data_IF_051790347345
#
_entry.id   IF_051790347345
#
_cell.length_a   1.000
_cell.length_b   1.000
_cell.length_c   1.000
_cell.angle_alpha   90.00
_cell.angle_beta   90.00
_cell.angle_gamma   90.00
#
_symmetry.space_group_name_H-M   'P 1'
#
loop_
_entity.id
_entity.type
_entity.pdbx_description
1 polymer ?
#
# COMPACT_ATOMS: atom_id res chain seq x y z
N UNK A 1 28.85 70.34 -36.85
CA UNK A 1 27.75 69.70 -35.72
C UNK A 1 27.57 68.06 -35.71
N UNK A 2 28.32 68.23 -34.51
CA UNK A 2 28.35 66.71 -33.96
C UNK A 2 27.33 66.30 -33.20
N UNK A 3 26.20 65.65 -33.32
CA UNK A 3 25.32 65.03 -32.87
C UNK A 3 26.08 63.25 -31.86
N UNK A 4 26.23 64.12 -30.88
CA UNK A 4 26.70 62.44 -29.71
C UNK A 4 24.95 61.79 -29.89
N UNK A 5 25.11 60.57 -29.48
CA UNK A 5 23.98 59.57 -29.37
C UNK A 5 24.79 58.90 -28.44
N UNK A 6 23.89 59.30 -27.22
CA UNK A 6 24.18 58.43 -25.60
C UNK A 6 22.78 57.21 -25.75
N UNK A 7 23.72 56.00 -25.99
CA UNK A 7 23.57 54.67 -25.74
C UNK A 7 22.82 54.29 -24.00
N UNK A 8 21.72 54.53 -23.49
CA UNK A 8 21.58 54.31 -22.39
C UNK A 8 21.48 52.60 -22.15
N UNK A 9 22.38 51.80 -21.73
CA UNK A 9 22.00 50.26 -21.26
C UNK A 9 21.43 50.33 -20.23
N UNK A 10 20.62 49.88 -20.17
CA UNK A 10 19.11 49.51 -19.17
C UNK A 10 19.75 48.13 -18.65
N UNK A 11 20.28 47.85 -17.75
CA UNK A 11 20.97 46.43 -16.92
C UNK A 11 20.09 46.15 -16.60
N UNK A 12 19.04 44.91 -17.06
CA UNK A 12 17.75 44.36 -16.30
C UNK A 12 18.23 43.47 -15.03
N UNK A 13 18.43 43.59 -14.38
CA UNK A 13 18.72 43.14 -12.74
C UNK A 13 17.77 41.32 -13.27
N UNK A 14 17.85 40.09 -13.89
CA UNK A 14 17.12 39.20 -13.09
C UNK A 14 17.51 38.79 -12.07
N UNK A 15 16.96 39.12 -10.91
CA UNK A 15 16.28 38.46 -9.67
C UNK A 15 15.76 36.80 -10.20
N UNK A 16 16.84 36.23 -9.96
CA UNK A 16 16.49 34.47 -9.83
C UNK A 16 16.45 34.33 -8.31
N UNK A 17 14.89 34.25 -8.56
CA UNK A 17 14.31 33.54 -7.20
C UNK A 17 14.74 31.67 -7.33
N UNK A 18 15.96 31.74 -7.17
CA UNK A 18 16.33 30.19 -6.73
C UNK A 18 15.10 29.53 -5.30
N UNK A 19 13.99 29.43 -5.88
CA UNK A 19 13.04 28.97 -5.18
C UNK A 19 13.82 27.04 -4.65
N UNK A 20 14.36 27.62 -3.80
CA UNK A 20 14.91 26.27 -2.93
C UNK A 20 13.39 25.52 -2.97
N UNK A 21 13.51 24.56 -3.56
CA UNK A 21 12.52 23.29 -3.48
C UNK A 21 13.20 22.55 -2.42
N UNK A 22 12.86 22.86 -1.25
CA UNK A 22 12.95 21.72 0.12
C UNK A 22 12.77 20.61 -0.94
N UNK A 23 13.40 19.62 -1.05
CA UNK A 23 13.12 18.30 -1.21
C UNK A 23 12.57 17.38 0.02
N UNK A 24 11.11 17.12 -0.19
CA UNK A 24 10.87 16.61 1.18
C UNK A 24 11.60 15.27 1.68
N UNK A 25 11.86 15.92 2.91
CA UNK A 25 12.89 14.84 3.65
C UNK A 25 11.55 13.33 3.41
N UNK A 26 12.21 12.15 2.83
CA UNK A 26 12.07 11.08 2.45
C UNK A 26 12.05 10.47 4.58
N UNK A 27 10.91 10.16 4.53
CA UNK A 27 11.00 9.64 6.11
C UNK A 27 10.42 7.95 6.43
N UNK A 28 9.96 7.42 4.82
CA UNK A 28 9.59 6.30 5.08
C UNK A 28 10.08 5.75 3.35
N UNK A 29 10.69 4.65 3.15
CA UNK A 29 11.03 3.93 1.58
C UNK A 29 10.46 2.56 1.99
N UNK A 30 10.00 1.78 0.81
CA UNK A 30 9.10 0.93 0.46
C UNK A 30 10.43 -0.04 0.44
N UNK A 31 10.29 -1.11 1.55
CA UNK A 31 11.60 -2.17 1.04
C UNK A 31 11.51 -3.17 1.29
N UNK A 32 10.00 -3.89 0.79
CA UNK A 32 9.21 -5.17 0.16
C UNK A 32 7.90 -5.33 0.06
N UNK A 33 7.54 -5.63 -1.41
CA UNK A 33 6.19 -5.70 -1.13
C UNK A 33 5.93 -7.43 -1.47
N UNK A 34 4.50 -8.11 -1.39
CA UNK A 34 4.19 -9.41 -1.97
C UNK A 34 2.98 -9.54 -1.44
N UNK A 35 1.70 -10.15 -2.33
CA UNK A 35 1.00 -10.94 -1.75
C UNK A 35 1.41 -12.17 -0.78
N UNK A 36 0.38 -12.09 0.44
CA UNK A 36 0.31 -13.80 1.60
C UNK A 36 -0.56 -14.29 1.00
N UNK A 37 -0.43 -15.79 0.70
CA UNK A 37 -1.38 -16.89 0.62
C UNK A 37 -1.19 -17.42 1.59
N UNK A 38 -2.39 -17.96 2.45
CA UNK A 38 -2.71 -18.51 3.30
C UNK A 38 -3.58 -19.50 3.31
N UNK A 39 -3.33 -20.63 2.44
CA UNK A 39 -3.90 -22.02 2.21
C UNK A 39 -4.70 -22.73 3.14
N UNK A 40 -4.47 -22.61 4.58
CA UNK A 40 -4.92 -22.97 5.51
C UNK A 40 -6.27 -22.32 5.84
N UNK A 41 -6.50 -20.97 5.38
CA UNK A 41 -7.34 -19.93 5.77
C UNK A 41 -7.95 -19.26 4.93
N UNK A 42 -8.13 -20.08 3.56
CA UNK A 42 -8.12 -19.49 1.62
C UNK A 42 -7.96 -18.04 1.94
N UNK A 43 -7.22 -17.32 2.43
CA UNK A 43 -7.07 -16.27 1.90
C UNK A 43 -5.93 -15.48 1.62
N UNK A 44 -5.95 -14.53 1.12
CA UNK A 44 -4.95 -13.72 0.68
C UNK A 44 -4.74 -12.23 1.15
N UNK A 45 -3.66 -11.74 1.16
CA UNK A 45 -3.56 -10.29 1.76
C UNK A 45 -2.39 -9.64 1.25
N UNK A 46 -2.30 -8.32 0.70
CA UNK A 46 -1.20 -7.34 0.82
C UNK A 46 -0.41 -7.44 2.19
N UNK A 47 0.71 -7.01 1.85
CA UNK A 47 2.03 -7.04 2.74
C UNK A 47 3.13 -6.31 2.29
N UNK A 48 3.36 -5.06 2.06
CA UNK A 48 4.27 -3.99 2.41
C UNK A 48 5.08 -3.76 3.68
N UNK A 49 6.54 -3.43 3.65
CA UNK A 49 7.48 -3.42 4.42
C UNK A 49 7.82 -2.27 3.93
N UNK A 50 7.96 -1.22 5.20
CA UNK A 50 8.87 0.22 4.96
C UNK A 50 9.71 0.15 5.52
N UNK A 51 10.68 0.91 5.40
CA UNK A 51 12.01 1.45 6.80
C UNK A 51 11.58 2.61 7.05
N UNK A 52 11.99 3.39 8.09
CA UNK A 52 11.87 4.89 8.38
C UNK A 52 13.55 4.97 8.02
N UNK A 53 13.55 6.28 7.89
CA UNK A 53 14.68 6.58 6.82
C UNK A 53 15.09 8.30 7.53
N UNK A 54 13.82 8.70 8.23
CA UNK A 54 14.38 9.87 8.68
C UNK A 54 13.36 10.14 9.88
N UNK A 55 13.88 10.92 11.03
CA UNK A 55 12.43 10.92 12.12
C UNK A 55 11.59 10.96 12.05
N UNK A 56 10.17 10.59 12.46
CA UNK A 56 8.87 11.01 12.17
C UNK A 56 8.00 11.11 13.38
N UNK A 57 7.33 12.36 13.36
CA UNK A 57 7.20 13.01 14.16
C UNK A 57 6.05 11.97 14.92
N UNK A 58 6.19 12.26 17.24
CA UNK A 58 4.66 11.85 17.56
C UNK A 58 3.87 11.82 17.14
N UNK A 59 2.69 10.22 17.57
CA UNK A 59 1.19 10.42 16.92
C UNK A 59 1.24 10.43 15.32
N UNK A 60 2.40 9.80 14.62
CA UNK A 60 2.12 9.96 13.49
C UNK A 60 1.19 8.93 13.06
N UNK A 61 0.65 8.24 11.81
CA UNK A 61 -0.40 7.66 11.41
C UNK A 61 -0.14 7.17 9.53
N UNK A 62 -0.29 5.93 9.71
CA UNK A 62 -0.22 5.35 8.83
C UNK A 62 -1.08 5.61 7.96
N UNK A 63 -1.54 5.70 6.77
CA UNK A 63 -3.13 5.51 6.15
C UNK A 63 -2.88 4.65 5.11
N UNK A 64 -2.92 3.42 4.70
CA UNK A 64 -2.78 2.54 3.34
C UNK A 64 -3.84 1.95 2.87
N UNK A 65 -3.86 2.64 2.09
CA UNK A 65 -5.20 2.32 0.81
C UNK A 65 -4.36 1.59 -0.59
N UNK A 66 -5.20 -0.07 -0.47
CA UNK A 66 -5.01 -1.15 -1.44
C UNK A 66 -6.08 -1.06 -1.95
N UNK A 67 -5.75 -1.28 -3.61
CA UNK A 67 -6.76 -1.97 -4.67
C UNK A 67 -7.22 -2.86 -3.92
N UNK A 68 -8.63 -2.90 -4.09
CA UNK A 68 -9.57 -4.30 -4.02
C UNK A 68 -9.47 -5.35 -5.63
N UNK A 69 -9.04 -6.41 -4.96
CA UNK A 69 -9.22 -7.13 -6.79
C UNK A 69 -10.37 -7.22 -6.81
N UNK A 70 -11.73 -6.95 -6.16
CA UNK A 70 -12.81 -7.83 -6.87
C UNK A 70 -13.56 -6.08 -7.03
N UNK A 71 -12.96 -5.43 -7.05
CA UNK A 71 -13.29 -3.70 -7.60
C UNK A 71 -14.05 -3.02 -6.07
N UNK A 72 -14.40 -1.86 -6.86
CA UNK A 72 -15.30 -1.15 -5.69
C UNK A 72 -14.11 -0.19 -5.10
N UNK A 73 -14.57 0.09 -3.49
CA UNK A 73 -13.90 0.88 -2.69
C UNK A 73 -12.58 -0.08 -2.30
N UNK A 74 -11.34 1.18 -2.29
CA UNK A 74 -10.08 0.22 -1.49
C UNK A 74 -10.41 0.17 -0.37
N UNK A 75 -9.19 -0.95 0.38
CA UNK A 75 -9.00 -1.36 1.67
C UNK A 75 -8.41 -0.34 2.38
N UNK A 76 -9.04 0.15 3.16
CA UNK A 76 -7.99 1.15 4.13
C UNK A 76 -7.68 0.52 5.36
N UNK A 77 -6.40 0.85 5.59
CA UNK A 77 -5.37 0.77 7.12
C UNK A 77 -5.54 1.24 7.41
N UNK A 78 -5.06 1.93 8.85
CA UNK A 78 -4.95 3.13 9.71
C UNK A 78 -3.58 1.98 10.64
N UNK A 79 -2.62 2.74 10.80
CA UNK A 79 -1.86 1.92 11.53
C UNK A 79 -0.53 2.98 12.23
N UNK A 80 -0.60 3.49 13.92
CA UNK A 80 -0.02 4.00 14.54
C UNK A 80 1.51 4.05 14.06
N UNK A 81 2.14 4.73 14.25
CA UNK A 81 3.81 4.77 14.17
C UNK A 81 4.25 5.06 15.70
N UNK A 82 4.94 4.07 15.52
CA UNK A 82 5.93 4.19 17.27
C UNK A 82 7.54 4.85 16.72
N UNK A 83 7.98 5.31 18.07
CA UNK A 83 9.04 6.21 17.24
C UNK A 83 10.22 4.97 17.67
N UNK A 84 10.06 4.04 18.17
CA UNK A 84 11.47 3.11 18.56
C UNK A 84 10.74 2.03 16.95
N UNK A 85 9.90 2.25 16.20
CA UNK A 85 9.82 1.00 15.17
C UNK A 85 10.95 1.65 14.01
N UNK A 86 11.93 1.11 14.12
CA UNK A 86 13.05 0.79 12.38
C UNK A 86 12.35 0.48 11.32
N UNK A 87 11.28 -0.50 11.08
CA UNK A 87 10.73 -1.32 10.28
C UNK A 87 9.12 -1.38 11.05
N UNK A 88 8.40 -0.75 9.64
CA UNK A 88 6.90 -0.74 9.71
C UNK A 88 6.41 -1.73 8.03
N UNK A 89 5.22 -2.63 8.84
CA UNK A 89 5.00 -3.55 7.88
C UNK A 89 3.53 -3.30 7.87
N UNK A 90 2.83 -3.26 7.21
CA UNK A 90 1.52 -2.92 7.10
C UNK A 90 0.29 -4.12 6.05
N UNK A 91 -0.72 -4.60 6.95
CA UNK A 91 -1.29 -6.30 5.93
C UNK A 91 -2.33 -5.36 5.80
N UNK A 92 -2.78 -5.88 4.39
CA UNK A 92 -4.41 -5.71 4.37
C UNK A 92 -5.06 -7.04 4.76
N UNK A 93 -6.47 -6.11 5.15
CA UNK A 93 -7.69 -7.38 5.01
C UNK A 93 -7.66 -8.53 3.66
N UNK A 94 -8.20 -9.38 4.26
CA UNK A 94 -8.52 -10.39 3.58
C UNK A 94 -9.14 -10.26 1.72
N UNK A 95 -8.62 -10.88 0.65
CA UNK A 95 -8.55 -10.03 -0.73
C UNK A 95 -9.24 -11.53 -0.81
N UNK A 96 -9.82 -11.26 -1.92
CA UNK A 96 -10.63 -12.37 -2.93
C UNK A 96 -10.65 -12.02 -4.42
N UNK A 97 -10.03 -13.00 -5.05
CA UNK A 97 -10.10 -12.41 -6.75
C UNK A 97 -9.04 -11.88 -7.59
N UNK A 98 -7.40 -12.39 -6.52
CA UNK A 98 -6.70 -11.64 -6.97
C UNK A 98 -5.98 -11.97 -8.42
N UNK A 99 -5.23 -11.65 -9.01
CA UNK A 99 -5.18 -12.27 -10.69
C UNK A 99 -4.02 -12.23 -10.65
N UNK A 100 -3.05 -13.62 -11.25
CA UNK A 100 -1.58 -13.85 -11.47
C UNK A 100 -1.24 -12.19 -12.68
N UNK A 101 -0.21 -12.04 -12.51
CA UNK A 101 0.64 -10.61 -12.81
C UNK A 101 -0.27 -9.92 -13.63
N UNK A 102 -1.42 -9.91 -12.77
CA UNK A 102 -2.15 -8.54 -12.92
C UNK A 102 -1.47 -7.12 -11.79
N UNK A 103 -1.40 -6.10 -12.62
CA UNK A 103 -0.61 -5.05 -10.86
C UNK A 103 -2.17 -4.17 -10.51
N UNK A 104 -1.99 -4.20 -9.22
CA UNK A 104 -2.81 -3.83 -8.09
C UNK A 104 -1.76 -2.50 -7.54
N UNK A 105 -2.48 -1.27 -7.03
CA UNK A 105 -2.10 -0.47 -6.60
C UNK A 105 -2.04 -0.23 -5.51
N UNK A 106 -1.02 0.10 -4.98
CA UNK A 106 -1.07 0.71 -3.29
C UNK A 106 -0.65 2.23 -3.10
N UNK A 107 -1.31 2.84 -2.54
CA UNK A 107 -1.13 4.07 -2.02
C UNK A 107 -0.47 4.19 -0.23
N UNK A 108 0.41 4.51 0.07
CA UNK A 108 0.30 4.98 1.73
C UNK A 108 0.79 6.37 1.58
N UNK A 109 0.26 6.92 3.17
CA UNK A 109 -0.09 8.04 3.23
C UNK A 109 0.41 8.34 4.73
N UNK A 110 1.43 8.78 5.08
CA UNK A 110 2.03 9.06 6.60
C UNK A 110 1.38 10.54 7.07
N UNK A 111 0.79 10.54 7.80
CA UNK A 111 0.27 11.84 8.42
C UNK A 111 0.63 12.20 9.52
N UNK A 112 0.55 13.22 10.21
CA UNK A 112 0.79 13.78 11.54
C UNK A 112 -0.45 13.33 12.48
N UNK A 113 0.02 13.90 13.67
CA UNK A 113 -1.54 13.52 14.55
C UNK A 113 -2.86 15.15 14.59
N UNK A 114 -2.17 15.89 13.85
CA UNK A 114 -3.20 17.06 13.50
C UNK A 114 -3.72 16.33 11.76
N UNK A 115 -3.32 15.18 11.25
CA UNK A 115 -3.99 15.14 9.72
C UNK A 115 -3.20 15.39 8.64
N UNK A 116 -2.11 16.19 9.05
CA UNK A 116 -1.27 17.09 7.95
C UNK A 116 -0.91 15.54 7.61
N UNK A 117 -0.67 16.00 5.97
CA UNK A 117 0.44 14.92 5.21
C UNK A 117 1.68 15.52 5.07
N UNK A 118 2.69 14.19 5.89
CA UNK A 118 3.99 14.11 5.75
C UNK A 118 4.52 13.40 4.64
N UNK A 119 4.12 12.79 4.08
CA UNK A 119 5.22 11.63 3.39
C UNK A 119 3.53 10.81 2.27
N UNK A 120 3.82 10.65 0.66
CA UNK A 120 2.96 9.96 0.25
C UNK A 120 3.89 8.97 -0.62
N UNK A 121 3.65 7.71 -0.55
CA UNK A 121 3.86 6.68 -1.13
C UNK A 121 3.38 5.82 -2.07
N UNK A 122 3.91 5.48 -3.62
CA UNK A 122 3.36 4.40 -4.24
C UNK A 122 4.03 3.41 -4.87
N UNK A 123 2.94 2.39 -4.51
CA UNK A 123 4.01 1.05 -4.60
C UNK A 123 2.83 0.30 -5.84
N UNK A 124 3.53 -0.54 -6.60
CA UNK A 124 2.19 -1.62 -7.42
C UNK A 124 2.95 -3.02 -7.21
N UNK A 125 1.37 -3.90 -6.56
CA UNK A 125 2.02 -5.16 -6.84
C UNK A 125 1.62 -6.34 -7.69
N UNK A 126 2.13 -7.11 -7.70
CA UNK A 126 1.94 -7.96 -9.00
C UNK A 126 1.86 -9.28 -8.35
N UNK A 127 1.04 -10.40 -8.37
CA UNK A 127 0.93 -11.69 -7.72
C UNK A 127 1.84 -12.56 -8.88
N UNK A 128 2.69 -13.80 -8.12
CA UNK A 128 2.91 -14.97 -9.19
C UNK A 128 1.94 -15.86 -9.25
N UNK A 129 1.22 -15.88 -8.15
CA UNK A 129 0.00 -16.72 -8.19
C UNK A 129 -1.60 -15.80 -8.37
N UNK A 130 -2.29 -17.04 -9.17
CA UNK A 130 -3.80 -16.57 -9.04
C UNK A 130 -4.23 -17.45 -8.24
N UNK A 131 -5.37 -16.41 -7.24
CA UNK A 131 -6.50 -16.71 -6.46
C UNK A 131 -7.20 -18.26 -6.17
N UNK A 132 -6.71 -18.86 -7.62
CA UNK A 132 -7.33 -20.28 -7.60
C UNK A 132 -6.50 -21.24 -7.22
N UNK A 133 -5.39 -21.02 -6.67
CA UNK A 133 -4.34 -22.03 -5.67
C UNK A 133 -5.02 -22.19 -4.74
N UNK A 134 -5.94 -21.11 -4.07
CA UNK A 134 -6.38 -21.47 -2.59
C UNK A 134 -7.78 -21.82 -2.85
N UNK A 135 -8.10 -22.95 -1.45
CA UNK A 135 -9.33 -23.72 -1.54
C UNK A 135 -10.54 -22.18 -1.12
N UNK A 136 -11.65 -22.29 -1.79
CA UNK A 136 -12.57 -21.74 -1.94
C UNK A 136 -13.45 -21.37 -0.56
N UNK A 137 -12.74 -22.03 0.77
CA UNK A 137 -13.47 -22.29 1.87
C UNK A 137 -12.18 -21.84 3.01
N UNK A 138 -12.01 -22.07 3.72
CA UNK A 138 -11.07 -21.95 4.99
C UNK A 138 -10.91 -23.49 5.31
N UNK A 139 -10.05 -24.21 5.16
CA UNK A 139 -10.17 -25.46 5.72
C UNK A 139 -10.14 -26.11 7.07
N UNK A 140 -10.07 -24.87 8.26
CA UNK A 140 -10.01 -24.57 9.49
C UNK A 140 -10.75 -23.38 9.87
N UNK A 141 -11.70 -23.59 11.16
CA UNK A 141 -12.41 -22.71 11.72
C UNK A 141 -11.67 -22.26 13.21
N UNK A 142 -12.43 -21.38 14.11
CA UNK A 142 -12.35 -21.26 15.09
C UNK A 142 -10.78 -20.70 15.98
N UNK A 143 -10.57 -20.67 16.64
CA UNK A 143 -9.01 -20.47 17.91
C UNK A 143 -8.09 -21.72 17.67
N UNK A 144 -8.67 -22.57 17.77
CA UNK A 144 -8.26 -23.93 18.24
C UNK A 144 -7.86 -24.69 16.75
N UNK A 145 -8.34 -24.40 15.36
CA UNK A 145 -7.96 -24.37 14.13
C UNK A 145 -8.92 -25.85 14.29
N UNK A 146 -9.92 -25.86 13.96
CA UNK A 146 -10.81 -27.65 14.06
C UNK A 146 -11.34 -27.04 12.24
N UNK A 147 -11.16 -28.70 12.14
CA UNK A 147 -11.60 -28.89 10.37
C UNK A 147 -13.15 -28.11 10.34
N UNK A 148 -12.93 -27.63 9.11
CA UNK A 148 -14.06 -26.63 9.34
C UNK A 148 -15.23 -27.73 8.37
N UNK A 149 -16.40 -27.44 9.32
CA UNK A 149 -17.50 -28.88 8.34
C UNK A 149 -18.09 -28.57 7.17
N UNK A 150 -18.17 -27.05 6.74
CA UNK A 150 -19.08 -27.05 5.50
C UNK A 150 -17.94 -27.44 4.25
N UNK A 151 -16.57 -27.70 4.60
CA UNK A 151 -15.51 -28.27 3.50
C UNK A 151 -15.68 -30.00 3.81
N UNK A 152 -15.60 -30.47 5.22
CA UNK A 152 -15.27 -31.43 5.31
C UNK A 152 -16.55 -32.04 6.19
N UNK A 153 -17.57 -32.85 5.42
CA UNK A 153 -19.29 -33.25 5.63
C UNK A 153 -18.78 -34.79 6.81
N UNK A 154 -19.64 -34.45 7.38
CA UNK A 154 -19.81 -35.31 8.52
C UNK A 154 -19.75 -37.12 8.03
N UNK A 155 -20.50 -37.28 7.00
CA UNK A 155 -20.73 -38.36 5.20
C UNK A 155 -18.97 -38.93 5.02
N UNK A 156 -18.01 -37.67 5.63
CA UNK A 156 -16.92 -37.75 4.85
C UNK A 156 -16.72 -37.37 3.53
N UNK A 157 -17.58 -37.03 2.64
CA UNK A 157 -17.46 -35.76 1.64
C UNK A 157 -16.59 -34.87 2.24
N UNK A 158 -16.54 -34.21 1.06
CA UNK A 158 -15.26 -32.86 1.09
C UNK A 158 -16.02 -31.88 0.10
N UNK A 159 -16.31 -30.82 0.13
CA UNK A 159 -16.76 -29.65 -0.94
C UNK A 159 -16.00 -28.32 -0.44
N UNK A 160 -15.04 -28.59 -1.96
CA UNK A 160 -14.20 -27.33 -2.45
C UNK A 160 -14.58 -26.39 -3.10
N UNK A 161 -16.12 -26.34 -3.17
CA UNK A 161 -16.44 -25.95 -4.59
C UNK A 161 -15.92 -23.93 -4.60
N UNK A 162 -16.38 -23.47 -5.32
CA UNK A 162 -15.74 -22.00 -5.14
C UNK A 162 -16.93 -21.19 -5.36
N UNK A 163 -17.00 -20.30 -4.30
CA UNK A 163 -18.15 -19.42 -4.36
C UNK A 163 -17.61 -17.75 -4.26
N UNK A 164 -16.47 -17.77 -4.66
CA UNK A 164 -16.33 -16.42 -4.94
C UNK A 164 -16.48 -15.87 -6.31
N UNK A 165 -17.13 -14.72 -6.57
CA UNK A 165 -17.91 -14.15 -7.77
C UNK A 165 -16.46 -12.86 -8.03
N UNK A 166 -16.19 -13.28 -9.05
CA UNK A 166 -14.82 -12.38 -9.77
C UNK A 166 -15.43 -11.82 -10.72
N UNK A 167 -15.15 -10.54 -10.50
CA UNK A 167 -15.45 -9.67 -11.87
C UNK A 167 -14.44 -9.98 -13.20
N UNK A 168 -14.89 -10.29 -14.30
CA UNK A 168 -14.49 -10.57 -15.62
C UNK A 168 -13.06 -9.50 -16.18
#
# INVERSE_FOLDING_TARGET
MKRRLVITTLAAAGIMLAACQRQAETMLEVTGHLFVFNYRNASATYLLTMKKTAPIPDGSTIVAEFENPQGGTPLVLNQKVFPMDDKISVQSENLHCVVKDRPYSVTVKLVDKDGKLLQELKAQFKSDLDQTVLPSKPLVVGAGYERNPEVFKPDGTTDFSNTDKCPA
#
